data_IF_156925377815
#
_entry.id   IF_156925377815
#
_cell.length_a   1.000
_cell.length_b   1.000
_cell.length_c   1.000
_cell.angle_alpha   90.00
_cell.angle_beta   90.00
_cell.angle_gamma   90.00
#
_symmetry.space_group_name_H-M   'P 1'
#
loop_
_entity.id
_entity.type
_entity.pdbx_description
1 polymer ?
#
# COMPACT_ATOMS: atom_id res chain seq x y z
N UNK A 1 19.98 -0.27 16.38
CA UNK A 1 18.80 -0.44 16.05
C UNK A 1 18.44 -2.21 16.82
N UNK A 2 18.62 -1.39 18.52
CA UNK A 2 18.45 -2.66 19.22
C UNK A 2 17.03 -2.36 20.46
N UNK A 3 15.53 -2.18 19.55
CA UNK A 3 14.46 -2.01 20.48
C UNK A 3 13.66 -3.28 20.07
N UNK A 4 14.32 -4.32 21.01
CA UNK A 4 13.20 -5.77 21.14
C UNK A 4 11.46 -4.96 20.67
N UNK A 5 10.45 -5.72 20.06
CA UNK A 5 9.57 -5.10 20.04
C UNK A 5 8.65 -5.56 21.52
N UNK A 6 7.90 -4.46 21.95
CA UNK A 6 7.45 -4.21 22.99
C UNK A 6 6.56 -5.67 22.95
N UNK A 7 7.38 -6.35 24.13
CA UNK A 7 6.56 -7.12 24.77
C UNK A 7 5.78 -7.08 26.14
N UNK A 8 4.60 -6.99 25.47
CA UNK A 8 3.69 -6.63 26.27
C UNK A 8 2.68 -7.51 27.46
N UNK A 9 3.20 -8.77 27.39
CA UNK A 9 3.23 -9.81 28.65
C UNK A 9 4.33 -9.08 29.87
N UNK A 10 5.07 -8.50 30.02
CA UNK A 10 5.73 -8.44 31.37
C UNK A 10 6.56 -6.37 31.89
N UNK A 11 6.31 -5.35 31.18
CA UNK A 11 6.93 -4.34 31.34
C UNK A 11 7.17 -3.72 32.72
N UNK A 12 8.84 -4.02 33.08
CA UNK A 12 8.95 -3.78 34.50
C UNK A 12 8.43 -2.49 35.10
N UNK A 13 8.27 -2.03 36.12
CA UNK A 13 7.97 -0.51 36.84
C UNK A 13 9.18 0.60 36.37
N UNK A 14 9.67 0.09 35.99
CA UNK A 14 10.83 1.61 35.59
C UNK A 14 10.81 1.13 34.00
N UNK A 15 10.34 0.28 33.35
CA UNK A 15 9.96 0.36 31.65
C UNK A 15 9.15 1.87 31.74
N UNK A 16 7.84 1.46 32.31
CA UNK A 16 6.58 1.96 32.78
C UNK A 16 6.54 3.20 32.84
N UNK A 17 7.67 3.91 33.62
CA UNK A 17 8.08 5.18 33.99
C UNK A 17 8.73 6.09 33.21
N UNK A 18 9.98 5.40 32.61
CA UNK A 18 10.40 6.07 31.25
C UNK A 18 9.66 6.02 30.31
N UNK A 19 8.58 5.60 29.90
CA UNK A 19 7.98 5.37 28.67
C UNK A 19 6.88 6.39 29.06
N UNK A 20 5.92 6.23 30.26
CA UNK A 20 4.82 7.84 30.70
C UNK A 20 6.02 8.78 30.48
N UNK A 21 7.20 9.17 31.01
CA UNK A 21 8.00 10.01 31.06
C UNK A 21 8.16 11.01 29.67
N UNK A 22 8.66 9.74 28.46
CA UNK A 22 8.43 10.13 27.14
C UNK A 22 7.28 10.82 26.60
N UNK A 23 6.16 10.12 26.59
CA UNK A 23 4.80 10.37 26.22
C UNK A 23 4.78 11.82 26.88
N UNK A 24 4.66 12.06 27.82
CA UNK A 24 4.76 13.54 28.79
C UNK A 24 5.19 14.40 28.61
N UNK A 25 6.81 14.45 27.90
CA UNK A 25 7.44 15.01 27.10
C UNK A 25 6.76 15.43 25.65
N UNK A 26 6.50 14.17 24.98
CA UNK A 26 5.60 14.47 23.41
C UNK A 26 4.13 15.56 23.59
N UNK A 27 3.48 14.65 24.72
CA UNK A 27 2.02 15.77 24.85
C UNK A 27 1.95 17.14 24.99
N UNK A 28 3.56 17.28 26.14
CA UNK A 28 3.38 18.71 26.50
C UNK A 28 4.37 19.77 25.34
N UNK A 29 5.16 19.15 24.46
CA UNK A 29 5.85 19.34 22.92
C UNK A 29 4.40 19.64 21.54
N UNK A 30 3.26 18.53 21.77
CA UNK A 30 2.50 19.56 20.87
C UNK A 30 1.45 19.55 21.33
N UNK A 31 0.87 19.91 22.72
CA UNK A 31 -0.21 20.27 23.58
C UNK A 31 -1.32 19.21 23.32
N UNK A 32 -1.72 19.36 24.55
CA UNK A 32 -3.25 18.06 24.64
C UNK A 32 -4.05 17.81 23.59
N UNK A 33 -4.73 19.45 23.24
CA UNK A 33 -5.36 18.88 22.14
C UNK A 33 -5.20 18.50 20.90
N UNK A 34 -3.46 18.58 20.23
CA UNK A 34 -3.07 17.90 19.25
C UNK A 34 -2.96 16.52 19.38
N UNK A 35 -2.62 16.31 21.11
CA UNK A 35 -2.46 14.70 21.04
C UNK A 35 -3.73 13.91 21.47
N UNK A 36 -4.78 14.76 22.02
CA UNK A 36 -6.48 14.04 21.54
C UNK A 36 -6.73 13.94 19.97
N UNK A 37 -6.31 14.82 19.67
CA UNK A 37 -6.74 14.87 18.06
C UNK A 37 -5.67 13.86 17.37
N UNK A 38 -4.67 14.16 17.22
CA UNK A 38 -3.57 12.36 17.14
C UNK A 38 -4.62 11.27 17.57
N UNK A 39 -4.78 10.87 18.71
CA UNK A 39 -5.15 9.83 19.29
C UNK A 39 -6.45 9.50 18.91
N UNK A 40 -7.28 10.42 18.66
CA UNK A 40 -8.61 10.00 18.28
C UNK A 40 -8.45 9.76 16.51
N UNK A 41 -7.79 10.37 15.20
CA UNK A 41 -7.02 9.91 14.28
C UNK A 41 -6.47 8.69 14.44
N UNK A 42 -5.54 8.32 15.32
CA UNK A 42 -4.91 6.81 15.39
C UNK A 42 -5.99 5.67 15.47
N UNK A 43 -7.20 6.09 16.37
CA UNK A 43 -7.77 5.00 16.50
C UNK A 43 -9.25 5.40 15.97
N UNK A 44 -9.91 5.78 15.45
CA UNK A 44 -11.20 6.73 15.27
C UNK A 44 -11.28 5.31 13.60
N UNK A 45 -12.75 5.29 13.36
CA UNK A 45 -13.09 4.99 11.98
C UNK A 45 -12.77 6.27 11.13
N UNK A 46 -12.14 6.43 9.95
CA UNK A 46 -12.28 7.38 8.68
C UNK A 46 -13.46 8.07 8.58
N UNK A 47 -14.83 7.27 9.02
CA UNK A 47 -16.08 7.97 8.72
C UNK A 47 -16.24 9.33 10.01
N UNK A 48 -15.61 8.67 11.05
CA UNK A 48 -15.83 9.62 12.51
C UNK A 48 -14.75 10.92 12.05
N UNK A 49 -13.81 11.13 11.77
CA UNK A 49 -13.28 11.89 11.07
C UNK A 49 -13.68 12.77 9.84
N UNK A 50 -13.98 12.35 9.28
CA UNK A 50 -14.35 12.67 7.77
C UNK A 50 -16.01 13.88 8.12
N UNK A 51 -16.54 12.93 8.96
CA UNK A 51 -18.26 13.57 9.54
C UNK A 51 -18.21 14.76 10.12
N UNK A 52 -16.73 14.55 11.17
CA UNK A 52 -16.65 16.20 12.07
C UNK A 52 -16.08 17.42 11.00
N UNK A 53 -15.55 17.41 9.77
CA UNK A 53 -15.07 18.28 8.81
C UNK A 53 -15.83 18.89 8.07
N UNK A 54 -16.47 18.09 7.26
CA UNK A 54 -17.39 17.73 5.91
C UNK A 54 -18.97 17.39 6.04
N UNK A 55 -19.13 18.17 5.32
CA UNK A 55 -21.09 18.34 4.99
C UNK A 55 -21.17 17.06 4.31
N UNK A 56 -20.60 17.42 2.86
CA UNK A 56 -21.05 16.53 1.82
C UNK A 56 -20.17 15.31 1.33
N UNK A 57 -21.59 14.53 1.35
CA UNK A 57 -20.98 12.77 1.15
C UNK A 57 -20.28 12.72 0.19
N UNK A 58 -20.04 13.34 -0.97
CA UNK A 58 -18.80 12.96 -2.13
C UNK A 58 -17.82 13.28 -1.42
N UNK A 59 -17.33 14.08 -0.72
CA UNK A 59 -16.23 14.66 -0.46
C UNK A 59 -15.53 14.16 1.07
N UNK A 60 -16.81 13.61 1.67
CA UNK A 60 -16.45 12.55 2.47
C UNK A 60 -15.76 11.42 1.79
N UNK A 61 -16.35 11.07 1.19
CA UNK A 61 -15.94 9.42 1.10
C UNK A 61 -14.75 9.56 0.01
N UNK A 62 -14.66 10.57 -1.07
CA UNK A 62 -13.66 11.04 -1.68
C UNK A 62 -12.21 11.30 -1.18
N UNK A 63 -12.29 11.73 0.05
CA UNK A 63 -11.29 12.01 1.19
C UNK A 63 -11.32 10.63 2.07
N UNK A 64 -12.01 9.80 2.35
CA UNK A 64 -12.47 8.87 3.14
C UNK A 64 -11.71 7.46 2.42
N UNK A 65 -11.50 7.18 1.05
CA UNK A 65 -10.90 6.48 0.57
C UNK A 65 -9.46 6.43 0.81
N UNK A 66 -8.56 7.52 1.11
CA UNK A 66 -7.16 7.21 1.54
C UNK A 66 -7.13 6.66 2.91
N UNK A 67 -7.95 6.58 3.87
CA UNK A 67 -8.15 5.59 4.95
C UNK A 67 -8.52 4.14 4.94
N UNK A 68 -9.08 4.07 3.60
CA UNK A 68 -9.26 2.51 3.31
C UNK A 68 -8.67 1.95 2.54
N UNK A 69 -7.69 2.34 1.56
CA UNK A 69 -6.55 2.25 0.09
C UNK A 69 -5.76 1.34 0.83
N UNK A 70 -5.85 0.24 -0.36
CA UNK A 70 -5.10 -1.11 0.27
C UNK A 70 -6.02 -1.89 1.99
N UNK A 71 -6.56 -1.55 2.08
CA UNK A 71 -6.68 -2.19 3.47
C UNK A 71 -8.57 -2.70 3.37
N UNK A 72 -8.15 -4.01 3.92
CA UNK A 72 -9.94 -4.91 3.83
C UNK A 72 -10.65 -4.63 4.94
N UNK A 73 -10.66 -3.14 5.05
CA UNK A 73 -11.37 -2.26 5.76
C UNK A 73 -12.70 -1.75 5.69
N UNK A 74 -13.62 -1.69 6.15
CA UNK A 74 -14.79 -0.67 6.10
C UNK A 74 -14.54 1.09 6.72
N UNK A 75 -14.84 1.55 6.22
CA UNK A 75 -14.91 2.87 6.51
C UNK A 75 -15.25 3.66 8.33
N UNK A 76 -15.95 2.84 8.52
CA UNK A 76 -16.83 2.67 9.98
C UNK A 76 -15.63 1.76 11.01
N UNK A 77 -14.88 0.84 10.25
CA UNK A 77 -13.93 0.31 11.14
C UNK A 77 -12.70 0.83 11.73
N UNK A 78 -12.55 0.75 13.03
CA UNK A 78 -11.23 1.14 13.57
C UNK A 78 -10.27 1.58 13.35
N UNK A 79 -9.12 2.19 13.20
CA UNK A 79 -7.71 2.27 12.84
C UNK A 79 -7.70 2.82 11.20
N UNK A 80 -8.67 2.81 10.56
CA UNK A 80 -8.64 3.64 9.34
C UNK A 80 -8.66 5.03 9.09
N UNK A 81 -8.82 5.71 10.64
CA UNK A 81 -8.02 6.84 10.78
C UNK A 81 -6.85 7.23 10.64
N UNK A 82 -5.86 6.17 10.65
CA UNK A 82 -4.34 6.00 11.17
C UNK A 82 -3.73 5.69 9.59
N UNK A 83 -4.95 4.67 8.83
CA UNK A 83 -4.48 4.85 7.39
C UNK A 83 -4.19 5.81 6.75
N UNK A 84 -5.30 6.88 6.87
CA UNK A 84 -5.38 7.98 6.33
C UNK A 84 -4.32 9.09 6.32
N UNK A 85 -3.88 8.77 8.17
CA UNK A 85 -2.77 9.87 8.87
C UNK A 85 -1.73 9.09 7.66
N UNK A 86 -1.31 7.96 7.71
CA UNK A 86 -0.20 7.74 7.23
C UNK A 86 -0.07 7.88 5.63
N UNK A 87 -0.83 8.42 5.36
CA UNK A 87 -1.54 8.78 3.72
C UNK A 87 -0.89 9.80 3.53
N UNK A 88 -0.97 11.36 4.79
CA UNK A 88 -0.51 12.80 4.57
C UNK A 88 0.36 13.04 5.25
N UNK A 89 1.41 12.07 6.09
CA UNK A 89 2.51 12.10 6.85
C UNK A 89 3.92 12.42 5.27
N UNK A 90 3.61 11.83 4.26
CA UNK A 90 4.27 12.10 3.24
C UNK A 90 4.80 13.59 2.82
N UNK A 91 5.67 13.96 2.50
CA UNK A 91 6.39 15.23 2.02
C UNK A 91 7.36 14.97 0.87
N UNK A 92 7.18 16.10 0.43
CA UNK A 92 8.21 16.73 -1.19
C UNK A 92 8.97 17.73 -0.53
N UNK A 93 9.80 17.78 -0.59
CA UNK A 93 11.26 19.07 -0.44
C UNK A 93 10.74 19.74 1.28
N UNK A 94 10.32 20.94 0.95
CA UNK A 94 9.70 21.36 2.61
C UNK A 94 8.24 21.54 2.55
N UNK A 95 7.14 20.78 1.40
CA UNK A 95 6.13 20.47 1.86
C UNK A 95 5.59 19.22 2.23
N UNK A 96 4.58 19.08 3.52
CA UNK A 96 4.29 18.16 4.51
C UNK A 96 2.64 17.86 2.99
N UNK A 97 2.62 16.44 2.90
CA UNK A 97 1.46 16.07 2.55
C UNK A 97 1.10 16.22 1.37
N UNK A 98 2.47 16.61 0.77
CA UNK A 98 2.27 16.56 -0.78
C UNK A 98 2.67 15.12 -1.32
N UNK A 99 2.54 14.78 -2.78
CA UNK A 99 2.91 13.78 -3.63
C UNK A 99 3.48 14.30 -4.92
N UNK A 100 4.01 13.50 -5.71
CA UNK A 100 4.77 13.81 -7.37
C UNK A 100 5.19 12.19 -7.97
N UNK A 101 4.66 12.72 -9.20
CA UNK A 101 5.59 11.93 -9.98
C UNK A 101 6.79 11.60 -10.36
N UNK A 102 7.03 10.11 -10.39
CA UNK A 102 8.51 9.87 -10.84
C UNK A 102 8.57 9.99 -11.87
N UNK A 103 9.50 10.81 -12.75
CA UNK A 103 9.87 10.67 -14.04
C UNK A 103 10.05 9.72 -14.62
N UNK A 104 9.80 9.11 -15.47
CA UNK A 104 10.27 8.17 -15.73
C UNK A 104 9.67 7.14 -15.68
N UNK A 105 8.95 7.06 -15.08
CA UNK A 105 8.00 5.99 -13.80
C UNK A 105 8.69 5.48 -12.69
N UNK A 106 8.19 4.35 -11.36
CA UNK A 106 8.72 4.29 -10.55
C UNK A 106 9.71 3.30 -10.67
N UNK A 107 9.84 2.77 -11.96
CA UNK A 107 11.49 2.19 -12.21
C UNK A 107 12.32 3.29 -12.13
N UNK A 108 12.54 3.90 -12.09
CA UNK A 108 13.53 5.37 -12.30
C UNK A 108 13.72 4.91 -11.08
N UNK A 109 12.94 5.21 -9.81
CA UNK A 109 14.05 4.83 -8.54
C UNK A 109 14.37 4.16 -8.37
N UNK A 110 14.33 2.54 -8.44
CA UNK A 110 14.88 1.17 -8.78
C UNK A 110 16.27 0.89 -8.96
N UNK A 111 16.35 2.11 -10.36
CA UNK A 111 17.13 2.36 -10.94
C UNK A 111 18.15 2.99 -10.76
N UNK A 112 17.96 4.38 -9.93
CA UNK A 112 18.90 5.36 -8.94
C UNK A 112 19.32 4.61 -7.73
N UNK A 113 18.62 3.65 -7.07
CA UNK A 113 18.96 2.64 -6.00
C UNK A 113 20.28 1.88 -6.49
N UNK A 114 19.77 0.99 -7.89
CA UNK A 114 20.94 0.08 -8.06
C UNK A 114 22.02 0.90 -8.53
N UNK A 115 21.72 1.92 -9.20
CA UNK A 115 23.20 2.53 -9.46
C UNK A 115 23.95 3.02 -8.65
N UNK A 116 23.37 4.11 -7.12
CA UNK A 116 24.14 4.76 -5.95
C UNK A 116 24.71 2.82 -5.25
N UNK A 117 24.21 1.92 -5.20
CA UNK A 117 24.65 0.50 -5.18
C UNK A 117 25.95 0.50 -5.20
N UNK A 118 25.85 0.68 -6.71
CA UNK A 118 27.16 0.23 -7.55
C UNK A 118 28.63 1.16 -7.85
N UNK A 119 27.80 2.22 -7.52
CA UNK A 119 28.51 3.09 -7.39
C UNK A 119 29.59 2.94 -5.88
N UNK A 120 29.28 2.30 -4.82
CA UNK A 120 30.08 2.35 -3.87
C UNK A 120 30.47 1.12 -3.41
N UNK A 121 30.52 0.28 -4.79
CA UNK A 121 31.10 -1.36 -5.02
C UNK A 121 29.87 -2.50 -4.77
N UNK A 122 28.52 -2.16 -4.53
CA UNK A 122 27.50 -3.47 -4.29
C UNK A 122 27.36 -3.79 -5.97
N UNK A 123 27.89 -5.66 -6.09
CA UNK A 123 27.24 -6.20 -6.97
C UNK A 123 25.52 -6.68 -6.96
N UNK A 124 25.39 -6.76 -7.73
CA UNK A 124 24.16 -6.85 -8.43
C UNK A 124 23.66 -7.96 -8.94
N UNK A 125 23.16 -9.20 -8.66
CA UNK A 125 22.92 -10.46 -9.30
C UNK A 125 21.36 -10.13 -9.51
N UNK A 126 20.86 -10.50 -10.80
CA UNK A 126 19.37 -10.46 -11.19
C UNK A 126 19.10 -12.14 -11.67
N UNK A 127 17.97 -12.72 -11.79
CA UNK A 127 18.05 -14.02 -11.95
C UNK A 127 18.45 -15.00 -11.10
N UNK A 128 18.86 -14.58 -9.78
CA UNK A 128 19.66 -15.53 -9.21
C UNK A 128 18.36 -16.09 -7.87
N UNK A 129 17.57 -16.80 -7.68
CA UNK A 129 16.68 -17.14 -6.49
C UNK A 129 17.19 -17.92 -5.62
N UNK A 130 17.14 -17.12 -4.34
CA UNK A 130 17.87 -17.42 -2.94
C UNK A 130 16.68 -18.72 -2.61
N UNK A 131 17.16 -19.91 -2.36
CA UNK A 131 16.79 -21.53 -1.81
C UNK A 131 16.94 -21.44 -0.45
N UNK A 132 17.84 -20.88 0.49
CA UNK A 132 17.88 -20.94 1.64
C UNK A 132 19.27 -20.26 2.01
N UNK A 133 18.63 -19.56 3.49
CA UNK A 133 20.12 -19.33 4.00
C UNK A 133 20.37 -20.11 4.74
N UNK A 134 21.68 -19.83 4.76
CA UNK A 134 22.78 -20.93 5.24
C UNK A 134 22.83 -20.14 6.96
N UNK A 135 22.92 -20.92 8.12
CA UNK A 135 23.31 -20.61 9.29
C UNK A 135 24.04 -22.01 10.08
N UNK A 136 25.07 -21.53 10.45
CA UNK A 136 25.93 -22.61 11.51
C UNK A 136 25.95 -22.04 13.03
N UNK A 137 25.70 -22.61 13.90
CA UNK A 137 26.13 -22.36 15.31
C UNK A 137 25.41 -21.13 15.51
N UNK A 138 24.38 -20.65 15.48
CA UNK A 138 22.87 -19.44 14.85
C UNK A 138 23.72 -18.40 14.66
N UNK A 139 24.52 -18.69 13.70
CA UNK A 139 25.30 -17.58 12.95
C UNK A 139 25.05 -17.48 10.99
N UNK A 140 24.25 -16.45 10.92
CA UNK A 140 24.18 -16.79 9.24
C UNK A 140 25.84 -16.69 8.64
N UNK A 141 26.16 -17.68 7.40
CA UNK A 141 27.35 -17.86 6.79
C UNK A 141 26.76 -17.59 5.22
N UNK A 142 25.74 -17.00 4.74
CA UNK A 142 25.76 -16.41 3.75
C UNK A 142 24.17 -17.16 3.07
N UNK A 143 23.86 -17.44 1.59
CA UNK A 143 22.86 -17.72 1.12
C UNK A 143 22.92 -18.72 0.45
N UNK A 144 22.36 -19.94 0.11
CA UNK A 144 22.12 -20.89 -1.32
C UNK A 144 21.34 -21.03 -2.11
N UNK A 145 21.90 -20.47 -3.65
CA UNK A 145 20.43 -20.00 -4.95
C UNK A 145 20.22 -21.55 -5.06
N UNK A 146 19.39 -21.51 -5.99
CA UNK A 146 18.03 -22.49 -6.51
C UNK A 146 18.87 -23.30 -7.55
N UNK A 147 20.23 -22.85 -7.95
CA UNK A 147 21.08 -23.51 -8.83
C UNK A 147 22.03 -24.52 -8.15
N UNK A 148 22.37 -24.54 -6.38
CA UNK A 148 23.01 -24.82 -5.93
C UNK A 148 24.14 -24.22 -4.85
N UNK A 149 24.61 -23.22 -5.83
CA UNK A 149 25.39 -21.95 -5.33
C UNK A 149 25.28 -21.86 -4.44
N UNK A 150 26.20 -21.34 -3.48
CA UNK A 150 26.20 -20.85 -2.47
C UNK A 150 27.20 -18.89 -2.77
N UNK A 151 26.80 -18.32 -1.69
CA UNK A 151 27.21 -17.29 -1.53
C UNK A 151 27.36 -16.89 0.02
N UNK A 152 28.67 -16.94 0.23
CA UNK A 152 29.17 -16.59 1.56
C UNK A 152 29.32 -15.32 1.81
N UNK A 153 28.39 -14.67 3.20
CA UNK A 153 28.52 -13.51 4.10
C UNK A 153 28.26 -13.66 5.41
N UNK A 154 28.70 -12.67 5.92
CA UNK A 154 28.67 -12.77 7.50
C UNK A 154 27.17 -12.46 8.08
N UNK A 155 27.01 -11.10 6.98
CA UNK A 155 26.07 -11.02 7.68
C UNK A 155 24.74 -10.79 6.02
N UNK A 156 23.26 -11.61 6.60
CA UNK A 156 22.23 -11.40 5.65
C UNK A 156 21.28 -10.37 5.82
N UNK A 157 20.69 -9.56 4.95
CA UNK A 157 19.58 -8.88 5.08
C UNK A 157 18.66 -9.41 4.14
N UNK A 158 17.31 -9.95 5.08
CA UNK A 158 16.43 -10.41 3.34
C UNK A 158 15.13 -9.16 3.37
N UNK A 159 15.29 -9.01 2.82
CA UNK A 159 14.05 -7.88 2.23
C UNK A 159 12.59 -8.74 1.57
N UNK A 160 12.61 -10.02 1.79
CA UNK A 160 11.73 -10.94 1.45
C UNK A 160 10.78 -10.76 2.60
N UNK A 161 9.69 -10.93 2.36
CA UNK A 161 8.59 -11.21 3.64
C UNK A 161 8.86 -12.06 4.70
N UNK A 162 8.15 -11.92 5.60
CA UNK A 162 8.74 -12.37 6.99
C UNK A 162 8.04 -14.54 6.35
N UNK A 163 7.11 -14.28 6.29
CA UNK A 163 6.62 -15.48 5.62
C UNK A 163 7.83 -16.72 5.09
N UNK A 164 8.36 -15.49 4.24
CA UNK A 164 9.20 -16.38 3.11
C UNK A 164 10.28 -16.13 3.83
N UNK A 165 10.99 -15.06 4.48
CA UNK A 165 12.32 -15.34 5.05
C UNK A 165 12.18 -16.58 6.57
N UNK A 166 11.35 -16.62 7.28
CA UNK A 166 11.44 -17.74 8.20
C UNK A 166 10.22 -18.48 8.33
N UNK A 167 9.40 -19.08 7.07
CA UNK A 167 9.01 -20.25 6.81
C UNK A 167 9.70 -21.28 6.05
N UNK A 168 10.48 -20.38 4.74
CA UNK A 168 11.07 -21.04 3.45
C UNK A 168 12.23 -20.87 3.42
N UNK A 169 12.62 -19.56 3.67
CA UNK A 169 14.56 -19.77 3.24
C UNK A 169 15.45 -20.09 4.48
N UNK A 170 14.58 -20.11 5.56
CA UNK A 170 15.29 -20.74 6.36
C UNK A 170 14.72 -22.07 7.65
N UNK A 171 15.42 -22.74 8.02
CA UNK A 171 15.87 -24.12 8.79
C UNK A 171 14.57 -24.05 9.90
N UNK A 172 13.18 -24.23 9.48
CA UNK A 172 12.29 -23.96 10.74
C UNK A 172 12.47 -24.65 12.31
N UNK A 173 13.22 -25.46 12.12
CA UNK A 173 14.43 -25.97 13.29
C UNK A 173 15.00 -25.24 14.69
N UNK A 174 15.40 -23.96 14.10
CA UNK A 174 16.50 -23.03 14.65
C UNK A 174 15.71 -22.02 14.93
N UNK A 175 14.31 -21.86 15.12
CA UNK A 175 13.61 -20.78 15.68
C UNK A 175 12.55 -20.94 16.28
N UNK A 176 12.15 -20.43 17.52
CA UNK A 176 11.35 -20.73 18.30
C UNK A 176 9.56 -20.87 17.93
N UNK A 177 9.07 -21.95 18.32
CA UNK A 177 7.53 -22.06 18.17
C UNK A 177 6.88 -20.43 18.45
N UNK A 178 7.19 -19.84 19.23
CA UNK A 178 6.26 -18.17 19.72
C UNK A 178 6.59 -17.63 18.29
N UNK A 179 8.02 -17.49 18.03
CA UNK A 179 8.25 -16.52 16.49
C UNK A 179 7.68 -17.04 15.21
N UNK A 180 7.61 -18.30 14.99
CA UNK A 180 6.69 -19.20 14.20
C UNK A 180 5.26 -18.67 14.71
N UNK A 181 4.84 -18.92 15.45
CA UNK A 181 3.23 -18.51 15.39
C UNK A 181 3.11 -16.69 15.43
N UNK A 182 4.05 -15.97 15.50
CA UNK A 182 3.92 -14.60 15.31
C UNK A 182 4.27 -14.11 13.84
N UNK A 183 4.94 -15.59 13.25
CA UNK A 183 4.85 -14.77 11.71
C UNK A 183 3.89 -15.24 10.96
N UNK A 184 3.33 -16.57 11.70
CA UNK A 184 2.26 -17.31 10.64
C UNK A 184 1.37 -15.80 11.08
N UNK A 185 0.42 -15.31 12.11
CA UNK A 185 -0.44 -14.67 12.28
C UNK A 185 -0.13 -13.19 11.44
N UNK A 186 1.06 -13.01 10.65
CA UNK A 186 0.52 -11.61 10.19
C UNK A 186 -0.66 -12.34 8.54
N UNK A 187 -1.17 -11.43 8.81
CA UNK A 187 -1.88 -10.92 7.96
C UNK A 187 -1.69 -9.92 6.39
N UNK A 188 -1.50 -11.17 5.46
CA UNK A 188 -1.41 -10.06 4.06
C UNK A 188 -2.27 -10.22 3.11
N UNK A 189 -3.36 -10.29 3.70
CA UNK A 189 -4.56 -9.91 2.79
C UNK A 189 -4.71 -8.66 2.07
N UNK A 190 -4.85 -8.08 0.75
CA UNK A 190 -4.93 -6.86 0.15
C UNK A 190 -6.15 -7.35 -0.50
N UNK A 191 -7.21 -6.18 -0.66
CA UNK A 191 -8.66 -6.55 -1.46
C UNK A 191 -7.72 -5.63 -2.86
N UNK A 192 -7.32 -5.63 -3.22
CA UNK A 192 -6.72 -4.52 -4.72
C UNK A 192 -6.69 -5.15 -6.24
N UNK A 193 -7.12 -4.61 -6.73
CA UNK A 193 -6.07 -5.34 -7.93
C UNK A 193 -5.87 -4.03 -8.63
N UNK A 194 -4.78 -4.55 -9.65
CA UNK A 194 -4.49 -2.81 -10.30
C UNK A 194 -4.48 -3.04 -12.06
N UNK A 195 -5.53 -2.24 -12.57
CA UNK A 195 -5.88 -2.27 -14.11
C UNK A 195 -4.89 -1.21 -14.76
N UNK A 196 -3.63 -1.57 -15.63
CA UNK A 196 -3.10 -0.98 -16.24
C UNK A 196 -3.57 -0.61 -17.51
N UNK A 197 -3.93 0.38 -18.44
CA UNK A 197 -4.32 0.63 -19.93
C UNK A 197 -3.69 1.50 -20.25
N UNK A 198 -3.66 1.07 -21.63
CA UNK A 198 -3.51 1.65 -23.20
C UNK A 198 -4.23 2.76 -24.15
N UNK A 199 -4.61 3.61 -23.64
CA UNK A 199 -5.96 4.30 -24.39
C UNK A 199 -5.04 5.11 -25.57
N UNK A 200 -5.88 5.61 -26.73
CA UNK A 200 -5.48 6.56 -27.81
C UNK A 200 -6.21 8.60 -27.58
N UNK A 201 -7.14 8.00 -26.38
CA UNK A 201 -7.58 9.32 -25.68
C UNK A 201 -7.75 9.45 -24.93
N UNK A 202 -7.69 10.76 -23.85
CA UNK A 202 -8.30 10.97 -22.51
C UNK A 202 -9.25 10.93 -22.18
N UNK A 203 -9.58 10.28 -21.49
CA UNK A 203 -11.07 10.50 -20.83
C UNK A 203 -11.82 11.42 -20.51
N UNK A 204 -13.38 11.53 -21.23
CA UNK A 204 -13.74 13.25 -21.04
C UNK A 204 -14.93 12.09 -19.78
N UNK A 205 -14.78 13.57 -19.18
CA UNK A 205 -15.85 13.53 -17.84
C UNK A 205 -16.98 14.07 -18.64
N UNK A 206 -18.25 13.14 -17.83
CA UNK A 206 -19.52 14.09 -18.05
C UNK A 206 -20.05 15.32 -17.21
N UNK A 207 -19.40 15.50 -15.94
CA UNK A 207 -19.14 16.99 -15.42
C UNK A 207 -17.87 17.29 -16.21
N UNK A 208 -17.07 17.49 -16.48
CA UNK A 208 -16.21 18.22 -16.78
C UNK A 208 -15.42 17.27 -18.33
N UNK A 209 -16.25 17.81 -19.32
CA UNK A 209 -16.01 17.30 -20.77
C UNK A 209 -14.66 18.24 -20.85
N UNK A 210 -14.20 17.79 -22.05
CA UNK A 210 -12.44 17.48 -22.53
C UNK A 210 -12.57 18.79 -23.77
N UNK A 211 -12.08 19.81 -23.29
CA UNK A 211 -11.98 20.99 -24.72
C UNK A 211 -10.56 20.86 -26.21
N UNK A 212 -9.90 19.89 -25.53
CA UNK A 212 -9.26 18.96 -26.76
C UNK A 212 -8.81 17.93 -26.07
N UNK A 213 -7.89 17.19 -26.81
CA UNK A 213 -7.22 15.64 -26.69
C UNK A 213 -6.22 15.82 -25.79
N UNK A 214 -5.76 17.54 -24.84
CA UNK A 214 -4.40 16.93 -24.86
C UNK A 214 -4.76 17.07 -22.84
N UNK A 215 -3.23 16.35 -22.19
CA UNK A 215 -4.24 16.64 -20.50
C UNK A 215 -4.15 18.14 -20.55
N UNK A 216 -5.42 17.75 -19.36
CA UNK A 216 -6.19 18.83 -18.78
C UNK A 216 -5.78 18.67 -17.26
N UNK A 217 -6.13 19.52 -16.53
CA UNK A 217 -5.94 20.24 -15.03
C UNK A 217 -6.64 18.87 -13.76
N UNK A 218 -7.78 18.19 -14.76
CA UNK A 218 -8.88 17.19 -13.83
C UNK A 218 -7.70 15.70 -14.50
N UNK A 219 -6.86 15.67 -15.63
CA UNK A 219 -6.35 14.28 -16.17
C UNK A 219 -4.79 14.46 -15.37
N UNK A 220 -4.56 15.30 -14.24
CA UNK A 220 -2.98 15.57 -13.82
C UNK A 220 -3.30 15.07 -12.20
N UNK A 221 -4.55 14.40 -11.73
CA UNK A 221 -5.05 14.12 -10.47
C UNK A 221 -4.78 13.11 -10.07
N UNK A 222 -5.61 12.60 -9.04
CA UNK A 222 -5.61 11.10 -8.70
C UNK A 222 -7.61 11.46 -9.09
N UNK A 223 -8.01 10.79 -9.86
CA UNK A 223 -9.56 10.89 -10.11
C UNK A 223 -10.50 9.33 -8.87
N UNK A 224 -11.05 9.97 -8.67
CA UNK A 224 -11.65 8.60 -7.50
C UNK A 224 -13.13 8.88 -8.18
N UNK A 225 -13.70 7.11 -8.40
CA UNK A 225 -14.95 7.10 -8.77
C UNK A 225 -15.75 5.96 -8.42
N UNK A 226 -16.87 5.41 -7.82
CA UNK A 226 -17.91 4.47 -7.20
C UNK A 226 -17.34 5.01 -5.77
N UNK A 227 -17.38 6.44 -5.22
CA UNK A 227 -17.48 6.70 -3.57
C UNK A 227 -18.47 7.83 -3.56
N UNK A 228 -19.56 7.97 -4.06
CA UNK A 228 -20.04 8.86 -3.95
C UNK A 228 -21.00 9.18 -2.18
N UNK A 229 -20.36 8.41 -1.48
CA UNK A 229 -20.83 8.14 -0.09
C UNK A 229 -19.95 6.96 0.75
N UNK A 230 -19.95 7.35 1.74
CA UNK A 230 -18.86 5.98 2.66
C UNK A 230 -20.19 4.92 3.18
N UNK A 231 -21.29 4.86 2.64
CA UNK A 231 -22.06 3.62 2.90
C UNK A 231 -21.43 3.03 0.90
N UNK A 232 -21.46 3.37 0.26
CA UNK A 232 -21.08 2.79 -1.27
C UNK A 232 -19.67 2.08 -1.34
N UNK A 233 -18.80 3.01 -0.44
CA UNK A 233 -17.27 2.42 -0.23
C UNK A 233 -17.41 1.30 0.95
N UNK A 234 -18.31 1.14 2.15
CA UNK A 234 -18.93 0.42 3.03
C UNK A 234 -19.43 -1.31 2.10
N UNK A 235 -20.46 -1.04 1.60
CA UNK A 235 -21.00 -2.34 0.70
C UNK A 235 -20.00 -2.70 -0.28
N UNK A 236 -18.67 -2.40 -0.48
CA UNK A 236 -17.66 -2.86 -1.53
C UNK A 236 -16.64 -3.71 -0.31
N UNK A 237 -16.68 -3.66 1.20
CA UNK A 237 -15.96 -4.20 1.44
C UNK A 237 -16.72 -5.16 1.70
N UNK A 238 -18.12 -5.24 2.13
CA UNK A 238 -19.01 -6.49 2.11
C UNK A 238 -19.26 -7.59 1.14
N UNK A 239 -18.94 -6.95 0.21
CA UNK A 239 -18.63 -8.22 -0.93
C UNK A 239 -17.59 -8.61 -0.82
N UNK A 240 -16.80 -8.13 -0.59
CA UNK A 240 -15.10 -8.80 -0.28
C UNK A 240 -15.35 -9.66 0.66
N UNK A 241 -15.95 -9.21 1.75
CA UNK A 241 -16.07 -10.24 3.40
C UNK A 241 -16.91 -11.59 2.92
N UNK A 242 -17.61 -11.30 1.90
CA UNK A 242 -18.49 -12.16 1.17
C UNK A 242 -17.76 -12.96 0.10
N UNK A 243 -16.42 -12.96 -0.33
CA UNK A 243 -15.36 -13.59 -1.41
C UNK A 243 -16.10 -13.35 -2.45
N UNK A 244 -16.62 -12.29 -3.18
CA UNK A 244 -16.64 -11.76 -4.05
C UNK A 244 -16.20 -10.54 -4.41
N UNK A 245 -16.00 -10.35 -5.38
CA UNK A 245 -15.68 -8.78 -6.06
C UNK A 245 -16.21 -7.75 -5.58
N UNK A 246 -16.06 -6.40 -5.44
CA UNK A 246 -16.93 -5.19 -5.11
C UNK A 246 -17.53 -5.39 -6.72
N UNK A 247 -19.60 -5.13 -6.36
CA UNK A 247 -20.31 -4.65 -7.43
C UNK A 247 -20.04 -3.00 -7.92
N UNK A 248 -19.73 -2.56 -6.90
CA UNK A 248 -18.94 -0.85 -7.20
C UNK A 248 -18.23 -0.70 -6.79
N UNK A 249 -16.52 -1.20 -7.38
CA UNK A 249 -15.16 -1.19 -6.61
C UNK A 249 -15.03 0.72 -7.13
N UNK A 250 -14.51 0.96 -5.59
CA UNK A 250 -13.59 1.97 -5.59
C UNK A 250 -12.71 2.26 -6.85
N UNK A 251 -12.18 3.32 -7.27
CA UNK A 251 -11.47 2.99 -8.39
C UNK A 251 -10.76 4.45 -8.20
N UNK A 252 -9.57 4.67 -7.63
CA UNK A 252 -8.38 5.30 -8.00
C UNK A 252 -7.41 4.97 -9.19
N UNK A 253 -8.09 6.37 -10.36
CA UNK A 253 -7.61 6.64 -11.41
C UNK A 253 -6.67 7.15 -11.79
N UNK A 254 -5.13 7.44 -12.15
CA UNK A 254 -4.28 7.91 -12.28
C UNK A 254 -3.77 7.79 -13.68
N UNK A 255 -3.53 9.31 -14.23
CA UNK A 255 -2.88 9.03 -16.13
C UNK A 255 -1.72 9.57 -15.46
N UNK A 256 -0.66 8.46 -15.44
CA UNK A 256 1.23 9.50 -15.21
C UNK A 256 1.37 9.71 -16.57
N UNK A 257 1.12 8.93 -17.79
CA UNK A 257 1.40 9.95 -18.67
C UNK A 257 0.59 11.44 -19.39
N UNK A 258 0.30 12.09 -18.25
CA UNK A 258 -0.51 13.09 -18.39
C UNK A 258 0.35 14.15 -18.12
N UNK A 259 1.72 13.90 -16.77
CA UNK A 259 2.38 14.57 -16.49
C UNK A 259 3.46 14.29 -17.16
N UNK A 260 4.11 13.07 -17.61
CA UNK A 260 5.37 12.15 -17.98
C UNK A 260 5.01 11.93 -19.19
N UNK A 261 5.59 11.96 -20.21
CA UNK A 261 5.48 11.78 -21.70
C UNK A 261 6.23 10.99 -21.77
N UNK A 262 7.71 10.51 -21.20
CA UNK A 262 8.21 9.07 -21.60
C UNK A 262 7.72 8.13 -21.09
N UNK A 263 7.14 8.00 -20.88
CA UNK A 263 6.18 6.89 -20.43
C UNK A 263 5.47 6.44 -21.44
N UNK A 264 5.89 6.73 -22.47
CA UNK A 264 4.57 6.71 -23.44
C UNK A 264 5.23 6.49 -25.16
N UNK A 265 5.25 5.50 -26.26
CA UNK A 265 6.03 5.71 -26.95
C UNK A 265 6.05 6.88 -28.33
N UNK A 266 4.85 8.29 -28.60
CA UNK A 266 4.12 8.53 -29.09
C UNK A 266 3.61 9.72 -28.28
N UNK A 267 3.27 10.61 -28.82
CA UNK A 267 2.56 12.56 -28.46
C UNK A 267 1.03 11.98 -28.36
N UNK A 268 0.41 11.24 -28.50
CA UNK A 268 -1.14 10.84 -28.73
C UNK A 268 -1.63 9.88 -27.47
N UNK A 269 -1.12 8.95 -27.46
CA UNK A 269 -0.76 7.67 -26.49
C UNK A 269 -0.72 7.82 -24.90
N UNK A 270 -1.95 7.13 -23.98
CA UNK A 270 -1.86 7.57 -22.72
C UNK A 270 -2.27 5.93 -21.95
N UNK A 271 -1.19 6.11 -20.62
CA UNK A 271 -1.00 5.15 -19.82
C UNK A 271 -2.00 5.37 -19.02
N UNK A 272 -3.11 4.79 -18.49
CA UNK A 272 -3.85 5.30 -17.49
C UNK A 272 -3.92 4.00 -16.09
N UNK A 273 -3.96 4.06 -14.93
CA UNK A 273 -3.70 3.01 -13.80
C UNK A 273 -4.59 3.23 -13.54
N UNK A 274 -5.67 2.09 -12.75
CA UNK A 274 -6.77 2.28 -12.24
C UNK A 274 -6.61 0.85 -11.02
N UNK A 275 -6.41 1.42 -9.98
CA UNK A 275 -6.32 0.64 -8.75
C UNK A 275 -7.86 0.82 -8.20
N UNK A 276 -8.09 -0.53 -7.76
CA UNK A 276 -9.33 -1.11 -7.42
C UNK A 276 -9.64 -1.39 -6.27
N UNK A 277 -10.97 -1.38 -5.51
CA UNK A 277 -11.15 -1.70 -4.34
C UNK A 277 -12.60 -2.21 -4.64
N UNK A 278 -13.24 -3.54 -3.69
CA UNK A 278 -12.44 -4.00 -3.11
C UNK A 278 -12.54 -5.83 -3.81
N UNK A 279 -11.25 -6.65 -4.37
CA UNK A 279 -11.21 -7.71 -4.49
C UNK A 279 -10.46 -8.83 -4.38
N UNK A 280 -10.93 -10.17 -3.59
CA UNK A 280 -10.49 -11.09 -2.85
C UNK A 280 -9.50 -11.41 -3.77
N UNK A 281 -8.32 -11.97 -3.28
CA UNK A 281 -7.42 -13.03 -3.65
C UNK A 281 -7.79 -14.26 -3.88
N UNK A 282 -8.82 -14.86 -2.98
CA UNK A 282 -9.51 -16.26 -3.53
C UNK A 282 -10.77 -15.79 -3.05
N UNK A 283 -11.35 -16.11 -4.17
CA UNK A 283 -12.61 -16.02 -4.54
C UNK A 283 -13.82 -17.19 -3.85
N UNK A 284 -15.06 -17.06 -3.21
CA UNK A 284 -15.83 -17.92 -3.09
C UNK A 284 -16.28 -18.77 -4.20
N UNK A 285 -16.43 -18.12 -5.28
CA UNK A 285 -16.96 -19.19 -6.10
C UNK A 285 -15.70 -20.12 -7.10
N UNK A 286 -14.49 -20.05 -6.14
CA UNK A 286 -13.51 -21.38 -7.03
C UNK A 286 -11.57 -20.26 -7.67
N UNK A 287 -10.89 -20.46 -7.72
CA UNK A 287 -9.82 -19.50 -8.41
C UNK A 287 -10.38 -18.31 -9.31
N UNK A 288 -9.58 -17.35 -9.35
CA UNK A 288 -9.06 -16.77 -10.59
C UNK A 288 -8.83 -17.41 -11.70
N UNK A 289 -9.31 -16.72 -12.91
CA UNK A 289 -9.01 -17.72 -13.97
C UNK A 289 -9.27 -16.67 -15.45
N UNK A 290 -9.18 -16.82 -16.46
CA UNK A 290 -8.43 -15.80 -17.13
C UNK A 290 -9.73 -14.81 -17.88
N UNK A 291 -10.97 -15.98 -17.94
CA UNK A 291 -12.62 -15.64 -18.50
C UNK A 291 -12.86 -14.07 -16.78
N UNK A 292 -12.95 -14.74 -15.63
CA UNK A 292 -13.25 -14.20 -14.51
C UNK A 292 -12.46 -12.71 -14.48
N UNK A 293 -11.27 -12.80 -14.89
CA UNK A 293 -10.09 -12.04 -15.02
C UNK A 293 -10.79 -10.59 -16.16
N UNK A 294 -10.84 -10.88 -17.47
CA UNK A 294 -11.44 -10.60 -17.90
C UNK A 294 -12.82 -9.77 -18.22
N UNK A 295 -13.55 -11.06 -17.24
CA UNK A 295 -15.21 -10.25 -16.80
C UNK A 295 -14.69 -8.81 -15.70
N UNK A 296 -14.12 -9.48 -14.92
CA UNK A 296 -13.47 -8.02 -13.91
C UNK A 296 -12.71 -6.65 -14.37
N UNK A 297 -12.03 -6.98 -15.74
CA UNK A 297 -11.43 -6.14 -16.20
C UNK A 297 -12.56 -5.07 -17.12
N UNK A 298 -13.44 -5.93 -18.09
CA UNK A 298 -14.29 -5.08 -18.36
C UNK A 298 -15.33 -4.76 -17.27
N UNK A 299 -15.75 -4.94 -16.33
CA UNK A 299 -16.17 -4.27 -15.20
C UNK A 299 -15.57 -3.34 -14.48
N UNK A 300 -14.51 -3.02 -14.45
CA UNK A 300 -13.63 -1.75 -13.61
C UNK A 300 -13.56 -0.69 -14.85
N UNK A 301 -13.09 -1.34 -15.92
CA UNK A 301 -13.05 -0.22 -17.49
C UNK A 301 -14.76 0.12 -18.20
N UNK A 302 -15.57 -0.97 -17.53
CA UNK A 302 -16.93 -0.42 -18.70
C UNK A 302 -17.34 0.81 -17.66
N UNK A 303 -17.23 1.34 -16.33
CA UNK A 303 -17.60 2.24 -16.05
C UNK A 303 -17.33 3.48 -16.68
N UNK A 304 -16.50 3.62 -17.92
CA UNK A 304 -16.65 4.79 -18.42
C UNK A 304 -17.40 5.08 -19.85
N UNK A 305 -18.33 4.29 -19.74
CA UNK A 305 -19.60 4.41 -20.70
C UNK A 305 -20.70 5.15 -20.50
N UNK A 306 -21.03 5.35 -18.64
CA UNK A 306 -22.47 5.94 -18.45
C UNK A 306 -22.01 7.04 -18.19
#
# INVERSE_FOLDING_TARGET
MDEVPLNMHEPSKSKLLKNAWRQSKTVRRIGLNNAVDFYELMTAPIAKVMNKWFESDVLKATLGTDGVIGFAASPYDTGTGYVLLHHVLGGLDSRSGTWGYVMGGMGAVSDAIAKAARSHGAELFTDQEVSSILVDNGRTKGVRLRNGSEVHADTVLSNATPRVTFEKLLDKSILSPEFLSAVKSTDYTSPVTKINVAVRELPSFSCRQNASNTPQPHHQTTIHMNCESMEVVHEGVNDFRGGRWSRRPVIEMTIPSSVDRSLTPDSTSHVISLFTQYTPYALKDGPWNDERKDQYAKHGTALSYA
#
